data_IF_287841738406
#
_entry.id   IF_287841738406
#
_cell.length_a   1.000
_cell.length_b   1.000
_cell.length_c   1.000
_cell.angle_alpha   90.00
_cell.angle_beta   90.00
_cell.angle_gamma   90.00
#
_symmetry.space_group_name_H-M   'P 1'
#
loop_
_entity.id
_entity.type
_entity.pdbx_description
1 polymer ?
#
# COMPACT_ATOMS: atom_id res chain seq x y z
N UNK A 1 1.10 36.98 -7.46
CA UNK A 1 -0.43 36.12 -6.58
C UNK A 1 -1.27 35.71 -7.71
N UNK A 2 -1.80 34.33 -8.04
CA UNK A 2 -3.07 34.38 -9.05
C UNK A 2 -4.29 35.66 -9.25
N UNK A 3 -4.62 35.68 -8.43
CA UNK A 3 -5.81 37.26 -8.76
C UNK A 3 -5.18 38.05 -9.01
N UNK A 4 -4.07 38.43 -9.34
CA UNK A 4 -3.92 39.53 -9.91
C UNK A 4 -2.98 39.38 -11.67
N UNK A 5 -3.41 38.25 -12.01
CA UNK A 5 -2.44 37.74 -13.26
C UNK A 5 -3.26 38.23 -14.31
N UNK A 6 -2.55 38.42 -15.53
CA UNK A 6 -3.72 38.63 -16.43
C UNK A 6 -4.25 37.51 -17.78
N UNK A 7 -5.29 37.58 -18.05
CA UNK A 7 -4.93 36.33 -19.42
C UNK A 7 -4.14 35.52 -19.73
N UNK A 8 -3.45 36.49 -20.73
CA UNK A 8 -2.21 36.22 -21.12
C UNK A 8 -0.93 35.26 -20.36
N UNK A 9 -0.86 36.35 -19.25
CA UNK A 9 -0.08 35.40 -18.58
C UNK A 9 -0.69 34.05 -17.44
N UNK A 10 -1.45 34.03 -17.31
CA UNK A 10 -2.24 32.94 -16.78
C UNK A 10 -2.66 31.61 -17.76
N UNK A 11 -2.16 31.86 -19.05
CA UNK A 11 -2.21 31.20 -20.22
C UNK A 11 -0.94 30.42 -20.51
N UNK A 12 0.41 31.14 -20.00
CA UNK A 12 1.91 30.92 -19.69
C UNK A 12 1.96 29.88 -18.64
N UNK A 13 1.26 29.63 -17.64
CA UNK A 13 1.03 28.83 -16.30
C UNK A 13 0.50 27.59 -17.05
N UNK A 14 1.57 26.53 -17.27
CA UNK A 14 1.39 25.24 -17.54
C UNK A 14 0.19 24.34 -16.43
N UNK A 15 -0.59 23.95 -17.29
CA UNK A 15 -1.56 22.73 -16.23
C UNK A 15 -3.01 23.91 -16.26
N UNK A 16 -2.85 25.27 -16.83
CA UNK A 16 -4.58 25.85 -16.28
C UNK A 16 -5.38 25.42 -17.55
N UNK A 17 -6.30 25.25 -17.96
CA UNK A 17 -7.25 24.64 -19.24
C UNK A 17 -8.05 26.09 -19.78
N UNK A 18 -8.09 26.10 -20.76
CA UNK A 18 -8.49 27.34 -21.58
C UNK A 18 -9.53 27.68 -20.51
N UNK A 19 -10.70 26.57 -20.40
CA UNK A 19 -11.78 26.86 -19.30
C UNK A 19 -11.80 27.80 -18.32
N UNK A 20 -10.83 27.58 -17.78
CA UNK A 20 -10.55 28.10 -16.04
C UNK A 20 -9.92 29.12 -15.93
N UNK A 21 -9.19 29.92 -17.34
CA UNK A 21 -8.51 31.08 -17.03
C UNK A 21 -9.31 32.47 -16.57
N UNK A 22 -10.50 32.60 -17.24
CA UNK A 22 -11.05 33.81 -16.77
C UNK A 22 -11.93 33.64 -15.48
N UNK A 23 -12.14 32.32 -14.99
CA UNK A 23 -12.72 32.15 -13.40
C UNK A 23 -11.45 31.89 -12.62
N UNK A 24 -10.37 31.74 -12.85
CA UNK A 24 -8.75 31.61 -12.07
C UNK A 24 -8.75 32.50 -11.27
N UNK A 25 -8.54 33.72 -11.25
CA UNK A 25 -8.55 34.91 -10.30
C UNK A 25 -9.18 35.06 -9.11
N UNK A 26 -10.04 34.93 -9.57
CA UNK A 26 -11.81 35.53 -8.95
C UNK A 26 -12.00 34.31 -7.96
N UNK A 27 -11.64 33.15 -8.23
CA UNK A 27 -11.64 31.94 -7.61
C UNK A 27 -10.40 31.88 -6.29
N UNK A 28 -9.43 32.36 -6.90
CA UNK A 28 -7.76 32.32 -6.42
C UNK A 28 -7.93 33.24 -5.13
N UNK A 29 -8.92 34.54 -5.62
CA UNK A 29 -9.18 35.80 -4.44
C UNK A 29 -9.75 35.40 -3.47
N UNK A 30 -11.00 34.29 -3.64
CA UNK A 30 -11.74 33.52 -2.37
C UNK A 30 -10.88 32.95 -2.04
N UNK A 31 -10.35 31.87 -2.27
CA UNK A 31 -9.40 31.05 -1.43
C UNK A 31 -8.72 32.00 -0.29
N UNK A 32 -7.80 32.96 -1.05
CA UNK A 32 -6.54 34.31 -0.33
C UNK A 32 -7.33 34.60 0.58
N UNK A 33 -9.02 35.23 0.71
CA UNK A 33 -9.86 35.65 1.75
C UNK A 33 -10.10 34.05 2.65
N UNK A 34 -10.46 32.82 2.17
CA UNK A 34 -10.40 31.72 3.34
C UNK A 34 -9.80 31.62 4.09
N UNK A 35 -8.43 31.39 3.36
CA UNK A 35 -6.71 31.13 4.18
C UNK A 35 -6.72 32.14 5.29
N UNK A 36 -6.94 33.43 4.57
CA UNK A 36 -6.58 34.66 5.66
C UNK A 36 -7.59 34.90 7.12
N UNK A 37 -8.91 34.12 6.98
CA UNK A 37 -10.04 33.97 7.93
C UNK A 37 -9.67 32.74 8.84
N UNK A 38 -9.30 31.80 8.08
CA UNK A 38 -9.51 30.75 8.23
C UNK A 38 -8.06 30.09 9.18
N UNK A 39 -6.73 30.59 8.62
CA UNK A 39 -5.66 30.14 9.04
C UNK A 39 -5.15 28.99 9.32
N UNK A 40 -6.08 27.54 8.53
CA UNK A 40 -6.09 26.47 8.24
C UNK A 40 -4.36 25.85 8.05
N UNK A 41 -3.82 24.95 8.94
CA UNK A 41 -2.59 24.61 9.03
C UNK A 41 -2.18 23.27 7.87
N UNK A 42 -3.16 22.93 6.89
CA UNK A 42 -3.25 22.04 5.50
C UNK A 42 -4.23 22.53 5.13
N UNK A 43 -4.49 22.84 3.73
CA UNK A 43 -5.49 22.21 2.39
C UNK A 43 -5.46 21.11 1.83
N UNK A 44 -6.67 20.19 2.19
CA UNK A 44 -6.93 18.90 1.45
C UNK A 44 -7.80 19.01 0.39
N UNK A 45 -7.02 18.71 -0.64
CA UNK A 45 -8.07 18.60 -2.01
C UNK A 45 -9.11 17.64 -2.06
N UNK A 46 -10.36 17.55 -2.36
CA UNK A 46 -11.37 16.30 -2.58
C UNK A 46 -11.19 16.22 -4.17
N UNK A 47 -11.04 14.67 -4.48
CA UNK A 47 -11.35 14.52 -6.08
C UNK A 47 -12.75 14.50 -6.27
N UNK A 48 -13.55 14.14 -4.98
CA UNK A 48 -14.92 13.70 -4.90
C UNK A 48 -15.53 15.17 -4.94
N UNK A 49 -17.23 15.20 -4.78
CA UNK A 49 -17.91 16.63 -5.03
C UNK A 49 -19.40 15.96 -4.90
N UNK A 50 -20.30 16.69 -5.13
CA UNK A 50 -21.89 16.57 -4.39
C UNK A 50 -22.31 15.45 -5.10
N UNK A 51 -22.16 15.13 -5.73
CA UNK A 51 -22.48 13.68 -6.75
C UNK A 51 -22.03 12.28 -5.78
N UNK A 52 -20.67 12.66 -5.30
CA UNK A 52 -20.14 11.37 -4.73
C UNK A 52 -20.62 11.56 -3.36
N UNK A 53 -21.47 12.49 -2.90
CA UNK A 53 -21.66 12.79 -1.66
C UNK A 53 -23.09 12.02 -1.69
N UNK A 54 -23.92 13.01 -2.55
CA UNK A 54 -25.55 11.56 -2.64
C UNK A 54 -25.35 10.47 -2.89
N UNK A 55 -24.18 9.43 -3.93
CA UNK A 55 -24.27 8.41 -4.12
C UNK A 55 -23.62 7.94 -2.68
N UNK A 56 -22.89 8.45 -1.78
CA UNK A 56 -22.27 7.99 -0.31
C UNK A 56 -23.64 8.11 0.32
N UNK A 57 -24.74 8.76 0.57
CA UNK A 57 -25.92 8.95 1.19
C UNK A 57 -27.12 8.07 1.01
N UNK A 58 -27.02 7.34 -0.34
CA UNK A 58 -28.30 6.30 -0.45
C UNK A 58 -27.63 5.06 -0.14
N UNK A 59 -26.24 4.71 -0.25
CA UNK A 59 -25.20 3.77 0.19
C UNK A 59 -26.01 3.21 1.64
N UNK A 60 -26.42 1.63 1.52
CA UNK A 60 -26.79 0.18 3.14
C UNK A 60 -25.91 0.71 3.84
N UNK A 61 -25.91 0.55 5.17
CA UNK A 61 -25.50 1.27 6.51
C UNK A 61 -24.06 0.40 6.47
N UNK A 62 -24.25 -1.05 6.32
CA UNK A 62 -23.16 -1.61 6.12
C UNK A 62 -22.04 -1.32 5.23
N UNK A 63 -22.72 -1.07 4.31
CA UNK A 63 -21.39 -0.61 2.97
C UNK A 63 -21.02 0.48 3.47
N UNK A 64 -21.40 1.60 4.43
CA UNK A 64 -21.12 2.68 4.46
C UNK A 64 -19.46 2.67 5.55
N UNK A 65 -19.83 1.83 6.57
CA UNK A 65 -18.95 1.33 7.51
C UNK A 65 -17.77 0.49 6.94
N UNK A 66 -18.14 0.31 5.61
CA UNK A 66 -16.62 -0.27 5.44
C UNK A 66 -15.22 0.26 4.91
N UNK A 67 -14.04 0.03 5.07
CA UNK A 67 -12.99 1.23 4.83
C UNK A 67 -12.92 1.06 3.57
N UNK A 68 -12.93 2.42 3.03
CA UNK A 68 -12.94 2.91 1.52
C UNK A 68 -11.94 2.12 0.70
N UNK A 69 -10.69 2.06 1.15
CA UNK A 69 -9.31 1.69 1.33
C UNK A 69 -9.16 0.24 1.00
N UNK A 70 -9.34 -0.41 1.99
CA UNK A 70 -9.25 -2.05 2.11
C UNK A 70 -10.48 -2.26 0.73
N UNK A 71 -11.98 -2.25 0.75
CA UNK A 71 -13.04 -2.36 -0.53
C UNK A 71 -12.17 -2.21 -1.61
N UNK A 72 -11.36 -1.27 -2.03
CA UNK A 72 -10.68 -0.91 -3.54
C UNK A 72 -9.79 -1.86 -3.49
N UNK A 73 -9.34 -2.29 -2.33
CA UNK A 73 -7.55 -3.55 -2.24
C UNK A 73 -8.41 -4.44 -2.41
N UNK A 74 -9.25 -4.92 -2.32
CA UNK A 74 -10.40 -6.05 -2.37
C UNK A 74 -10.64 -6.55 -4.21
N UNK A 75 -11.55 -5.61 -4.40
CA UNK A 75 -11.74 -5.51 -5.69
C UNK A 75 -10.61 -5.14 -6.51
N UNK A 76 -9.90 -4.84 -6.45
CA UNK A 76 -8.77 -4.83 -7.45
C UNK A 76 -7.72 -6.29 -7.02
N UNK A 77 -7.84 -6.96 -6.07
CA UNK A 77 -6.75 -7.91 -6.07
C UNK A 77 -7.96 -9.40 -6.73
N UNK A 78 -9.11 -9.19 -7.02
CA UNK A 78 -10.17 -10.03 -6.94
C UNK A 78 -10.37 -9.63 -8.80
N UNK A 79 -10.27 -8.22 -9.52
CA UNK A 79 -10.07 -8.61 -10.74
C UNK A 79 -9.01 -9.45 -11.78
N UNK A 80 -8.28 -9.92 -10.69
CA UNK A 80 -7.07 -10.23 -11.46
C UNK A 80 -6.46 -11.24 -10.86
N UNK A 81 -7.35 -11.96 -10.22
CA UNK A 81 -7.25 -13.05 -9.49
C UNK A 81 -6.63 -14.57 -10.10
N UNK A 82 -6.04 -15.17 -9.07
CA UNK A 82 -5.43 -16.26 -10.01
C UNK A 82 -6.06 -17.83 -8.59
N UNK A 83 -6.02 -17.44 -7.84
CA UNK A 83 -6.74 -18.30 -6.50
C UNK A 83 -7.27 -16.73 -5.79
N UNK A 84 -8.56 -17.53 -4.99
CA UNK A 84 -9.01 -16.45 -4.14
C UNK A 84 -8.11 -15.98 -3.22
N UNK A 85 -7.95 -14.55 -3.33
CA UNK A 85 -7.54 -14.02 -2.52
C UNK A 85 -7.48 -13.96 -1.18
N UNK A 86 -5.81 -14.43 -0.26
CA UNK A 86 -5.82 -15.04 1.10
C UNK A 86 -4.87 -13.89 1.96
N UNK A 87 -5.66 -12.13 1.63
CA UNK A 87 -4.65 -11.24 2.01
C UNK A 87 -4.79 -11.43 3.59
N UNK A 88 -5.77 -11.82 4.14
CA UNK A 88 -5.77 -11.45 5.59
C UNK A 88 -5.48 -12.45 6.40
N UNK A 89 -5.16 -13.86 5.87
CA UNK A 89 -4.52 -14.77 6.66
C UNK A 89 -3.06 -14.05 6.47
N UNK A 90 -2.56 -14.04 5.11
CA UNK A 90 -1.34 -13.31 5.39
C UNK A 90 -0.78 -12.00 6.50
N UNK A 91 -2.25 -11.00 6.61
CA UNK A 91 -2.04 -10.33 7.76
C UNK A 91 -2.21 -10.78 8.57
N UNK A 92 -3.08 -11.91 9.33
CA UNK A 92 -3.16 -12.34 10.64
C UNK A 92 -1.45 -13.16 10.77
N UNK A 93 -1.17 -13.90 10.28
CA UNK A 93 0.09 -14.63 9.94
C UNK A 93 1.30 -13.83 10.19
N UNK A 94 1.45 -12.38 9.62
CA UNK A 94 2.73 -11.79 9.86
C UNK A 94 2.41 -10.94 11.16
N UNK A 95 1.31 -10.17 11.58
CA UNK A 95 0.70 -9.38 12.86
C UNK A 95 1.59 -9.89 13.59
N UNK A 96 2.09 -11.08 14.63
CA UNK A 96 2.92 -11.05 15.58
C UNK A 96 4.45 -9.83 15.36
N UNK A 97 4.93 -10.00 14.13
CA UNK A 97 6.03 -9.56 14.00
C UNK A 97 6.24 -7.80 13.90
N UNK A 98 5.22 -7.30 14.05
CA UNK A 98 4.51 -5.72 13.91
C UNK A 98 4.01 -5.51 14.63
N UNK A 99 4.01 -5.92 15.78
CA UNK A 99 2.85 -5.75 16.86
C UNK A 99 3.42 -4.02 17.66
N UNK A 100 4.61 -3.60 17.31
CA UNK A 100 4.89 -2.15 17.79
C UNK A 100 4.57 -1.28 16.73
N UNK A 101 3.99 -1.21 15.42
CA UNK A 101 3.87 -0.47 14.54
C UNK A 101 2.47 0.01 15.04
N UNK A 102 2.53 1.32 14.75
CA UNK A 102 1.09 2.24 14.85
C UNK A 102 -0.25 1.37 14.22
N UNK A 103 -1.43 1.80 14.48
CA UNK A 103 -2.47 1.03 13.74
C UNK A 103 -2.89 1.64 12.52
N UNK A 104 -2.63 2.94 12.10
CA UNK A 104 -2.44 3.16 10.64
C UNK A 104 -1.70 2.76 9.70
N UNK A 105 -0.10 1.69 9.97
CA UNK A 105 0.51 1.07 9.29
C UNK A 105 -0.18 -0.38 9.23
N UNK A 106 -0.84 -1.11 10.43
CA UNK A 106 -1.56 -1.96 9.80
C UNK A 106 -2.81 -1.89 9.12
N UNK A 107 -3.33 -1.14 9.02
CA UNK A 107 -4.79 -0.82 7.52
C UNK A 107 -3.70 -1.15 6.81
N UNK A 108 -2.71 -0.20 6.41
CA UNK A 108 -1.69 -0.39 5.04
C UNK A 108 -1.07 -1.72 4.81
N UNK A 109 -0.48 -2.60 6.40
CA UNK A 109 0.06 -3.58 6.34
C UNK A 109 -1.25 -4.87 5.11
N UNK A 110 -2.41 -4.76 6.25
CA UNK A 110 -3.39 -5.45 5.34
C UNK A 110 -3.74 -5.08 3.87
N UNK A 111 -3.87 -3.77 4.13
CA UNK A 111 -3.78 -3.71 2.39
C UNK A 111 -2.90 -4.35 1.28
N UNK A 112 -1.87 -3.89 1.86
CA UNK A 112 -0.78 -4.69 1.35
C UNK A 112 -0.41 -6.00 1.11
N UNK A 113 -1.00 -6.41 1.74
CA UNK A 113 -1.31 -8.68 1.93
C UNK A 113 -2.35 -8.39 0.84
N UNK A 114 -3.30 -8.13 0.61
CA UNK A 114 -4.75 -8.12 -0.21
C UNK A 114 -4.12 -7.99 -1.58
N UNK A 115 -3.26 -7.10 -1.71
CA UNK A 115 -3.21 -6.52 -3.20
C UNK A 115 -1.64 -7.16 -3.19
N UNK A 116 -1.41 -8.34 -2.70
CA UNK A 116 0.06 -8.83 -2.78
C UNK A 116 0.44 -9.40 -4.02
N UNK A 117 -0.40 -10.24 -4.61
CA UNK A 117 -0.47 -10.65 -5.73
C UNK A 117 -0.85 -10.48 -7.03
N UNK A 118 -1.33 -9.05 -7.34
CA UNK A 118 -1.62 -8.05 -7.97
C UNK A 118 -1.42 -8.51 -9.42
N UNK A 119 0.01 -8.79 -9.47
CA UNK A 119 0.98 -8.81 -10.66
C UNK A 119 1.19 -10.01 -11.00
N UNK A 120 0.77 -11.45 -10.39
CA UNK A 120 1.39 -12.72 -10.66
C UNK A 120 1.26 -13.03 -11.69
N UNK A 121 0.14 -12.55 -13.06
CA UNK A 121 0.39 -12.79 -14.34
C UNK A 121 1.57 -12.04 -15.35
N UNK A 122 2.20 -11.15 -15.11
CA UNK A 122 2.45 -10.12 -15.16
C UNK A 122 4.41 -10.86 -15.60
N UNK A 123 4.75 -10.26 -16.52
CA UNK A 123 6.49 -10.93 -16.99
C UNK A 123 7.17 -10.89 -15.93
N UNK A 124 7.83 -12.00 -15.64
CA UNK A 124 8.93 -11.77 -14.14
C UNK A 124 9.71 -10.36 -14.17
N UNK A 125 10.36 -10.33 -15.20
CA UNK A 125 11.21 -8.82 -14.94
C UNK A 125 11.07 -8.01 -15.17
N UNK A 126 9.66 -7.70 -15.57
CA UNK A 126 8.84 -6.25 -15.62
C UNK A 126 7.89 -6.41 -14.12
N UNK A 127 7.47 -7.50 -13.52
CA UNK A 127 6.46 -7.43 -12.34
C UNK A 127 6.40 -6.69 -11.53
N UNK A 128 7.93 -6.33 -10.92
CA UNK A 128 7.76 -5.33 -9.79
C UNK A 128 7.18 -3.85 -10.41
N UNK A 129 7.88 -3.20 -11.24
CA UNK A 129 7.50 -2.00 -11.94
C UNK A 129 5.92 -1.80 -12.37
N UNK A 130 5.87 -3.08 -13.31
CA UNK A 130 4.05 -2.61 -13.27
C UNK A 130 3.31 -2.74 -12.03
N UNK A 131 3.32 -4.24 -11.22
CA UNK A 131 2.67 -3.86 -9.91
C UNK A 131 2.91 -2.57 -9.28
N UNK A 132 3.84 -1.30 -9.42
CA UNK A 132 4.49 -0.05 -8.80
C UNK A 132 3.19 0.42 -9.43
N UNK A 133 3.51 0.62 -10.83
CA UNK A 133 2.40 1.44 -11.32
C UNK A 133 1.22 1.54 -11.36
N UNK A 134 0.62 0.02 -11.55
CA UNK A 134 -0.46 0.08 -11.47
C UNK A 134 -1.64 0.32 -9.83
N UNK A 135 -0.76 0.28 -8.66
CA UNK A 135 -0.71 0.20 -7.56
C UNK A 135 -0.68 2.17 -7.29
N UNK A 136 0.12 2.54 -8.14
CA UNK A 136 0.29 4.01 -7.87
C UNK A 136 -0.67 5.22 -8.73
N UNK A 137 -1.43 4.07 -9.71
CA UNK A 137 -2.04 5.00 -10.51
C UNK A 137 -3.78 4.49 -10.81
N UNK A 138 -4.31 3.51 -9.83
CA UNK A 138 -5.33 2.61 -9.07
C UNK A 138 -6.01 3.94 -8.35
N UNK A 139 -7.48 4.36 -8.77
CA UNK A 139 -8.45 5.15 -8.32
C UNK A 139 -9.04 4.69 -6.67
N UNK A 140 -8.14 4.59 -5.89
CA UNK A 140 -8.41 4.51 -4.54
C UNK A 140 -9.37 5.99 -3.76
N UNK A 141 -10.47 5.42 -3.16
CA UNK A 141 -10.94 6.49 -2.11
C UNK A 141 -10.35 6.64 -0.40
N UNK A 142 -9.94 8.01 -0.40
CA UNK A 142 -9.50 8.10 0.91
C UNK A 142 -8.12 7.73 0.73
N UNK A 143 -7.05 7.46 0.00
CA UNK A 143 -5.81 7.26 0.27
C UNK A 143 -4.96 8.54 0.00
N UNK A 144 -4.11 9.42 1.04
CA UNK A 144 -3.24 10.23 0.66
C UNK A 144 -2.36 9.72 -0.31
N UNK A 145 -1.39 10.86 -0.85
CA UNK A 145 -0.12 10.65 -1.17
C UNK A 145 1.10 9.81 -1.08
N UNK A 146 1.15 9.94 0.41
CA UNK A 146 2.29 9.07 0.81
C UNK A 146 1.67 7.46 1.05
N UNK A 147 0.48 7.06 1.25
CA UNK A 147 -0.09 6.29 1.53
C UNK A 147 -0.02 5.00 0.43
N UNK A 148 -0.45 5.89 -0.48
CA UNK A 148 -0.34 5.52 -1.91
C UNK A 148 1.17 4.63 -2.47
N UNK A 149 1.83 6.00 -2.08
CA UNK A 149 3.11 5.66 -2.67
C UNK A 149 4.08 4.63 -1.87
N UNK A 150 3.50 4.50 -0.42
CA UNK A 150 3.68 3.50 0.51
C UNK A 150 3.24 1.97 -0.03
N UNK A 151 2.37 1.83 -0.43
CA UNK A 151 1.59 0.75 -0.91
C UNK A 151 2.57 0.01 -2.45
N UNK A 152 2.47 0.99 -3.27
CA UNK A 152 3.20 0.27 -4.16
C UNK A 152 4.78 0.30 -4.13
N UNK A 153 5.37 1.16 -3.10
CA UNK A 153 6.53 1.00 -2.79
C UNK A 153 6.98 -0.69 -2.34
N UNK A 154 6.07 -0.54 -2.06
CA UNK A 154 5.84 -2.31 -0.93
C UNK A 154 5.47 -3.48 -1.39
N UNK A 155 4.80 -3.40 -2.39
CA UNK A 155 4.27 -4.52 -3.75
C UNK A 155 5.67 -4.50 -4.59
N UNK A 156 6.08 -3.02 -5.23
CA UNK A 156 7.51 -3.16 -5.80
C UNK A 156 8.48 -3.99 -5.32
N UNK A 157 8.87 -4.11 -3.82
CA UNK A 157 9.88 -4.85 -2.73
C UNK A 157 9.34 -6.06 -2.68
N UNK A 158 7.96 -6.30 -2.69
CA UNK A 158 7.72 -7.70 -2.96
C UNK A 158 8.05 -8.79 -3.71
N UNK A 159 8.28 -8.16 -4.83
CA UNK A 159 8.42 -9.13 -6.39
C UNK A 159 10.19 -9.03 -6.11
N UNK A 160 10.73 -7.87 -5.97
CA UNK A 160 12.49 -7.74 -6.17
C UNK A 160 13.10 -7.69 -5.05
N UNK A 161 12.49 -7.73 -4.07
CA UNK A 161 13.28 -7.53 -2.89
C UNK A 161 14.43 -6.13 -2.22
N UNK A 162 14.69 -5.70 -3.51
CA UNK A 162 15.06 -4.43 -2.92
C UNK A 162 14.77 -3.60 -4.63
N UNK A 163 13.43 -2.56 -4.16
CA UNK A 163 12.62 -2.23 -5.38
C UNK A 163 12.97 -0.90 -5.22
N UNK A 164 13.97 0.11 -5.75
CA UNK A 164 14.18 1.40 -5.91
C UNK A 164 13.19 2.46 -5.74
N UNK A 165 12.32 2.14 -6.28
CA UNK A 165 11.22 3.01 -6.82
C UNK A 165 11.67 4.33 -7.83
N UNK A 166 10.54 5.50 -7.59
CA UNK A 166 10.65 5.84 -8.79
C UNK A 166 10.68 7.47 -7.83
N UNK A 167 11.03 8.76 -9.06
CA UNK A 167 10.73 10.04 -8.17
C UNK A 167 9.95 10.39 -7.16
N UNK A 168 8.28 9.92 -7.17
CA UNK A 168 7.76 10.39 -6.27
C UNK A 168 7.65 9.73 -5.06
N UNK A 169 8.08 8.23 -4.90
CA UNK A 169 8.87 7.37 -4.14
C UNK A 169 9.95 8.47 -3.18
N UNK A 170 11.09 8.96 -4.02
CA UNK A 170 12.23 9.62 -3.53
C UNK A 170 11.77 11.02 -2.63
N UNK A 171 10.42 11.65 -3.20
CA UNK A 171 9.98 12.96 -2.32
C UNK A 171 9.23 12.54 -1.55
N UNK A 172 8.25 11.79 -1.57
CA UNK A 172 7.51 11.06 -0.25
C UNK A 172 8.07 10.49 0.73
N UNK A 173 8.66 9.54 0.39
CA UNK A 173 8.72 8.05 1.41
C UNK A 173 10.13 8.38 1.85
N UNK A 174 10.29 8.59 3.75
CA UNK A 174 11.12 8.57 4.55
C UNK A 174 12.00 6.95 4.19
N UNK A 175 13.27 7.39 4.69
CA UNK A 175 13.96 5.69 5.00
C UNK A 175 13.29 4.88 5.64
N UNK A 176 13.07 5.58 6.92
CA UNK A 176 11.87 4.39 7.23
C UNK A 176 10.86 3.92 7.03
N UNK A 177 10.01 4.67 6.18
CA UNK A 177 9.02 4.41 5.29
C UNK A 177 9.10 3.26 4.48
N UNK A 178 10.35 3.28 3.57
CA UNK A 178 11.35 2.35 2.90
C UNK A 178 11.22 1.22 3.37
N UNK A 179 12.05 1.40 4.79
CA UNK A 179 12.58 -0.20 5.57
C UNK A 179 11.17 -0.50 5.81
N UNK A 180 10.17 0.17 6.25
CA UNK A 180 8.52 -0.55 6.74
C UNK A 180 8.14 -1.52 5.28
N UNK A 181 8.30 -0.68 4.44
CA UNK A 181 7.71 -1.23 2.87
C UNK A 181 8.63 -2.32 2.45
N UNK A 182 9.73 -2.57 2.90
CA UNK A 182 10.65 -3.34 1.89
C UNK A 182 10.16 -4.75 3.51
N UNK A 183 10.10 -4.38 4.90
CA UNK A 183 9.84 -5.55 5.52
C UNK A 183 8.20 -5.87 5.54
N UNK A 184 7.18 -5.78 4.62
CA UNK A 184 5.63 -5.68 4.63
C UNK A 184 6.13 -6.30 3.27
N UNK A 185 6.84 -6.54 2.07
CA UNK A 185 7.28 -6.67 0.55
C UNK A 185 7.81 -8.43 1.07
N UNK A 186 8.91 -8.11 1.97
CA UNK A 186 9.71 -9.34 2.41
C UNK A 186 8.95 -10.56 3.00
N UNK A 187 7.76 -9.60 3.67
CA UNK A 187 6.93 -10.92 4.64
C UNK A 187 6.21 -11.42 3.63
N UNK A 188 5.44 -11.03 3.01
CA UNK A 188 3.70 -10.75 2.13
C UNK A 188 4.95 -11.92 1.08
N UNK A 189 6.03 -11.85 0.36
CA UNK A 189 6.80 -12.69 -0.38
C UNK A 189 7.43 -13.96 0.77
N UNK A 190 7.45 -14.11 1.63
CA UNK A 190 7.41 -15.16 2.69
C UNK A 190 6.23 -15.92 2.58
N UNK A 191 5.29 -15.62 2.85
CA UNK A 191 4.31 -15.75 3.48
C UNK A 191 3.28 -16.47 1.95
N UNK A 192 3.71 -16.24 0.57
CA UNK A 192 3.28 -16.18 -0.92
C UNK A 192 4.09 -17.76 -1.09
N UNK A 193 5.19 -17.81 -0.68
CA UNK A 193 6.25 -19.12 -1.14
C UNK A 193 5.76 -19.59 -0.08
N UNK A 194 5.32 -20.31 0.80
CA UNK A 194 4.74 -21.13 2.13
C UNK A 194 3.45 -21.34 1.58
N UNK A 195 2.73 -20.56 1.42
CA UNK A 195 1.25 -20.98 0.86
C UNK A 195 0.99 -21.05 -0.67
N UNK A 196 1.92 -20.69 -1.73
CA UNK A 196 1.69 -20.76 -2.92
C UNK A 196 0.63 -20.12 -3.64
N UNK A 197 0.52 -19.07 -2.48
CA UNK A 197 -0.97 -18.33 -2.87
C UNK A 197 -2.28 -18.74 -2.62
N UNK A 198 -2.54 -19.91 -1.71
CA UNK A 198 -3.77 -20.33 -1.80
C UNK A 198 -3.59 -20.26 0.10
N UNK A 199 -5.23 -19.77 1.04
CA UNK A 199 -5.98 -20.14 1.90
C UNK A 199 -5.71 -21.56 2.35
N UNK A 200 -5.11 -21.33 3.92
CA UNK A 200 -4.95 -22.47 4.66
C UNK A 200 -4.02 -23.37 4.81
N UNK A 201 -2.76 -22.47 4.46
CA UNK A 201 -1.83 -23.41 4.36
C UNK A 201 -1.08 -22.12 5.81
N UNK A 202 -0.74 -21.25 5.93
CA UNK A 202 -0.02 -20.29 6.75
C UNK A 202 -0.65 -20.79 8.17
N UNK A 203 -2.01 -20.83 8.55
CA UNK A 203 -1.90 -21.54 9.53
C UNK A 203 -1.56 -22.46 10.43
N UNK A 204 -1.38 -23.34 9.29
CA UNK A 204 -0.17 -25.06 9.92
C UNK A 204 1.59 -24.12 10.32
N UNK A 205 1.85 -22.50 10.48
CA UNK A 205 2.60 -22.20 10.48
C UNK A 205 2.52 -21.00 11.46
N UNK A 206 3.55 -20.75 12.46
CA UNK A 206 3.96 -19.35 13.03
C UNK A 206 5.36 -18.59 12.50
N UNK A 207 5.06 -17.67 12.85
CA UNK A 207 6.09 -16.32 12.23
C UNK A 207 6.07 -15.93 13.60
N UNK A 208 7.22 -15.43 14.27
CA UNK A 208 7.23 -15.17 15.59
C UNK A 208 8.71 -13.70 16.13
N UNK A 209 8.74 -13.45 16.49
CA UNK A 209 10.16 -12.86 16.89
C UNK A 209 10.06 -13.55 18.66
N UNK A 210 11.37 -13.59 18.98
CA UNK A 210 11.94 -14.33 20.11
C UNK A 210 13.39 -13.94 20.61
N UNK A 211 12.94 -13.15 21.61
CA UNK A 211 14.78 -12.24 21.69
C UNK A 211 15.07 -11.66 20.51
N UNK A 212 16.51 -11.76 20.02
CA UNK A 212 17.47 -11.61 18.65
C UNK A 212 16.35 -12.53 17.41
N UNK A 213 15.84 -13.47 17.48
CA UNK A 213 15.55 -14.07 16.50
C UNK A 213 13.79 -13.91 15.88
N UNK A 214 14.31 -13.66 14.75
CA UNK A 214 13.13 -14.06 13.47
C UNK A 214 12.97 -15.79 13.40
N UNK A 215 11.86 -16.23 14.19
CA UNK A 215 11.60 -17.69 14.42
C UNK A 215 10.43 -17.92 13.22
N UNK A 216 10.49 -19.38 12.69
CA UNK A 216 9.07 -20.06 11.55
C UNK A 216 9.12 -21.72 12.35
N UNK A 217 7.72 -21.24 12.54
CA UNK A 217 7.80 -22.74 13.12
C UNK A 217 6.47 -23.63 12.24
N UNK A 218 7.00 -24.62 12.18
CA UNK A 218 6.18 -25.58 11.12
C UNK A 218 5.28 -26.65 12.39
N UNK A 219 4.28 -26.72 11.62
CA UNK A 219 3.29 -28.12 12.48
C UNK A 219 3.75 -29.17 11.59
N UNK A 220 4.11 -30.65 12.28
CA UNK A 220 4.33 -31.87 11.70
C UNK A 220 4.00 -32.02 10.47
N UNK A 221 2.72 -31.75 10.31
CA UNK A 221 1.85 -31.59 8.81
C UNK A 221 2.84 -31.15 7.86
N UNK A 222 3.05 -29.50 8.16
CA UNK A 222 3.29 -29.14 7.25
C UNK A 222 4.77 -28.80 7.26
N UNK A 223 6.15 -29.59 7.98
CA UNK A 223 6.93 -29.84 7.62
C UNK A 223 7.64 -29.98 6.05
N UNK A 224 7.10 -30.71 5.39
CA UNK A 224 7.25 -30.71 3.78
C UNK A 224 7.07 -29.16 3.22
N UNK A 225 6.72 -28.43 3.59
CA UNK A 225 6.50 -26.81 2.85
C UNK A 225 8.12 -26.01 3.08
N UNK A 226 8.66 -26.92 3.99
CA UNK A 226 10.41 -26.19 4.55
C UNK A 226 11.11 -26.76 3.29
N UNK A 227 11.51 -25.92 2.51
CA UNK A 227 13.00 -25.59 1.22
C UNK A 227 13.64 -24.65 1.89
N UNK A 228 14.99 -25.15 1.13
CA UNK A 228 16.12 -23.85 0.39
C UNK A 228 15.68 -22.27 0.44
N UNK A 229 14.43 -21.97 -0.49
CA UNK A 229 13.55 -20.92 -0.80
C UNK A 229 13.34 -20.20 0.17
N UNK A 230 12.58 -20.76 1.21
CA UNK A 230 11.86 -20.78 2.61
C UNK A 230 12.74 -19.80 3.44
N UNK A 231 13.76 -20.77 3.69
CA UNK A 231 14.79 -20.07 4.84
C UNK A 231 16.03 -19.06 3.74
N UNK A 232 15.88 -18.85 2.95
CA UNK A 232 16.58 -17.96 2.31
C UNK A 232 15.94 -16.47 2.32
N UNK A 233 13.97 -16.75 1.98
CA UNK A 233 13.72 -15.81 2.12
C UNK A 233 13.65 -15.14 3.78
N UNK A 234 13.24 -15.88 5.14
CA UNK A 234 12.84 -16.16 6.04
C UNK A 234 14.75 -15.50 6.60
N UNK A 235 15.75 -15.62 6.03
CA UNK A 235 16.70 -14.98 6.54
C UNK A 235 17.25 -13.53 6.02
N UNK A 236 16.62 -13.25 4.91
CA UNK A 236 16.28 -11.84 4.38
C UNK A 236 15.58 -10.44 5.30
N UNK A 237 14.42 -11.86 5.48
CA UNK A 237 13.74 -10.68 6.25
C UNK A 237 14.47 -10.36 7.76
N UNK A 238 14.66 -11.60 7.94
CA UNK A 238 15.49 -11.31 9.50
C UNK A 238 16.20 -10.36 9.63
N UNK A 239 17.54 -10.34 8.09
CA UNK A 239 18.41 -9.41 8.53
C UNK A 239 17.93 -8.24 7.94
N UNK A 240 17.11 -7.62 7.35
CA UNK A 240 16.21 -6.68 7.48
C UNK A 240 15.57 -5.94 9.02
N UNK A 241 15.07 -6.79 9.41
CA UNK A 241 15.24 -6.69 11.47
C UNK A 241 16.26 -6.56 12.34
N UNK A 242 17.14 -6.74 12.00
CA UNK A 242 18.64 -6.99 12.14
C UNK A 242 18.34 -8.10 13.93
N UNK A 243 18.05 -9.50 12.81
CA UNK A 243 17.73 -10.41 14.19
C UNK A 243 18.23 -11.86 13.33
N UNK A 244 18.55 -12.60 14.14
CA UNK A 244 18.63 -14.00 13.32
C UNK A 244 17.46 -14.91 12.69
N UNK A 245 17.54 -15.72 11.44
CA UNK A 245 16.44 -16.73 11.27
C UNK A 245 16.45 -17.72 12.29
N UNK A 246 15.57 -18.34 12.33
CA UNK A 246 15.54 -19.84 13.24
C UNK A 246 14.29 -20.23 12.46
N UNK A 247 14.45 -21.80 11.77
CA UNK A 247 13.60 -22.47 12.03
C UNK A 247 13.02 -23.89 12.07
N UNK A 248 11.87 -24.03 12.77
CA UNK A 248 11.49 -25.07 13.98
C UNK A 248 10.53 -26.22 13.32
N UNK A 249 11.05 -27.24 13.15
CA UNK A 249 9.64 -28.56 13.05
C UNK A 249 8.98 -28.87 14.44
N UNK A 250 8.26 -28.93 14.36
CA UNK A 250 7.28 -29.57 15.83
C UNK A 250 6.98 -31.18 15.27
#
# INVERSE_FOLDING_TARGET
>A
IISQQSRVSLEKIGGVSKRRIDSLPHASLVMNMLMKRMQPNEVVFSGHGLREGWMYEVLPEDLRQRDPVLEACFSFAEDGERFHQHGEEVAKWCAPIFSELPDNIERLRLAACIIGDIGWNEHPDYRAIQSYNRILRHPYIDLNHHDRVFLAYTIGSRYTGNFKGDDASDRILSEDDRLTGRLFGHVIRLGHTLSGGVEGILPQTRLQLEGDKLVLQFEKQAAALYGEVVEQRLSKLAKLMNRESEVRLM
#
